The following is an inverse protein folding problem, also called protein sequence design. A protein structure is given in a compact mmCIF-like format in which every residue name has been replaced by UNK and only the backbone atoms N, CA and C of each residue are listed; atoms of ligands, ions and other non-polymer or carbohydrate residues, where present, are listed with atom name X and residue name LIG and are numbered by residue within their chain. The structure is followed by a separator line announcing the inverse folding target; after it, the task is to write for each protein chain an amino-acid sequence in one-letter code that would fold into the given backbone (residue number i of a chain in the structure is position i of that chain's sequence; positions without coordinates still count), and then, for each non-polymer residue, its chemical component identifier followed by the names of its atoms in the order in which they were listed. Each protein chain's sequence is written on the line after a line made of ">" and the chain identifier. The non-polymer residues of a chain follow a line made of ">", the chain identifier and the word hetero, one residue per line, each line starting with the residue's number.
data_IF_922477972100
#
_entry.id   IF_922477972100
#
_cell.length_a   1.000
_cell.length_b   1.000
_cell.length_c   1.000
_cell.angle_alpha   90.00
_cell.angle_beta   90.00
_cell.angle_gamma   90.00
#
_symmetry.space_group_name_H-M   'P 1'
#
loop_
_entity.id
_entity.type
_entity.pdbx_description
1 polymer ?
#
# COMPACT_ATOMS: atom_id res chain seq x y z
N UNK A 1 4.16 60.17 -27.42
CA UNK A 1 3.28 59.68 -27.74
C UNK A 1 3.54 58.43 -28.52
N UNK A 2 3.86 57.34 -27.53
CA UNK A 2 4.15 56.22 -28.03
C UNK A 2 2.53 55.03 -27.79
N UNK A 3 2.78 54.07 -28.38
CA UNK A 3 1.40 53.25 -28.31
C UNK A 3 2.02 52.16 -27.76
N UNK A 4 1.35 51.76 -26.55
CA UNK A 4 1.69 49.88 -25.90
C UNK A 4 1.14 49.26 -27.49
N UNK A 5 2.20 48.07 -27.78
CA UNK A 5 1.72 47.10 -28.23
C UNK A 5 1.19 46.02 -27.54
N UNK A 6 -0.13 45.23 -27.12
CA UNK A 6 -0.23 44.25 -26.10
C UNK A 6 0.21 43.08 -26.61
N UNK A 7 0.69 42.64 -26.18
CA UNK A 7 1.57 41.46 -26.49
C UNK A 7 0.46 40.45 -26.31
N UNK A 8 -0.01 39.19 -26.67
CA UNK A 8 -1.13 37.96 -26.41
C UNK A 8 0.00 36.96 -26.86
N UNK A 9 -0.29 37.00 -25.67
CA UNK A 9 0.49 35.90 -25.29
C UNK A 9 -0.44 34.38 -25.64
N UNK A 10 0.13 34.00 -26.90
CA UNK A 10 -0.65 33.17 -27.45
C UNK A 10 0.34 31.54 -27.12
N UNK A 11 -1.25 30.93 -25.69
CA UNK A 11 -0.30 29.76 -25.18
C UNK A 11 -0.69 28.78 -26.52
N UNK A 12 0.22 27.78 -26.73
CA UNK A 12 1.00 26.75 -27.45
C UNK A 12 -0.54 25.79 -27.35
N UNK A 13 -1.61 25.35 -27.69
CA UNK A 13 -2.19 24.23 -28.30
C UNK A 13 -1.84 23.41 -29.17
N UNK A 14 -1.38 22.35 -28.32
CA UNK A 14 -0.37 21.70 -28.77
C UNK A 14 -0.41 20.29 -28.18
N UNK A 15 -1.65 19.95 -27.43
CA UNK A 15 -1.47 18.41 -26.56
C UNK A 15 -2.98 17.64 -27.05
N UNK A 16 -3.46 18.14 -28.69
CA UNK A 16 -4.32 16.96 -29.41
C UNK A 16 -3.60 16.00 -30.07
N UNK A 17 -2.55 15.41 -29.21
CA UNK A 17 -1.71 13.93 -30.23
C UNK A 17 -2.80 13.10 -29.79
N UNK A 18 -3.42 12.39 -31.03
CA UNK A 18 -4.23 11.48 -30.81
C UNK A 18 -4.10 10.06 -30.62
N UNK A 19 -4.07 9.94 -29.41
CA UNK A 19 -3.69 8.55 -29.29
C UNK A 19 -4.37 7.76 -30.22
N UNK A 20 -3.26 7.14 -30.78
CA UNK A 20 -4.33 5.87 -31.95
C UNK A 20 -4.54 4.64 -31.11
N UNK A 21 -6.46 4.76 -31.03
CA UNK A 21 -6.55 3.91 -30.50
C UNK A 21 -6.58 2.79 -31.01
N UNK A 22 -5.06 1.82 -30.24
CA UNK A 22 -4.84 0.14 -30.39
C UNK A 22 -6.30 -0.08 -29.63
N UNK A 23 -7.13 -0.21 -30.39
CA UNK A 23 -8.16 -1.30 -29.44
C UNK A 23 -7.48 -2.92 -29.87
N UNK A 24 -7.47 -3.29 -28.82
CA UNK A 24 -6.80 -4.72 -28.93
C UNK A 24 -9.05 -5.38 -28.67
N UNK A 25 -9.30 -6.27 -29.33
CA UNK A 25 -10.83 -6.27 -29.35
C UNK A 25 -11.05 -7.61 -28.05
N UNK A 26 -9.90 -8.07 -27.35
CA UNK A 26 -10.19 -9.16 -26.79
C UNK A 26 -10.09 -9.04 -24.93
N UNK A 27 -10.02 -7.40 -25.11
CA UNK A 27 -9.64 -6.61 -23.35
C UNK A 27 -10.96 -6.16 -23.50
N UNK A 28 -11.73 -5.41 -24.16
CA UNK A 28 -12.81 -4.35 -24.14
C UNK A 28 -13.57 -5.44 -23.58
N UNK A 29 -14.59 -4.94 -23.12
CA UNK A 29 -16.13 -5.67 -22.60
C UNK A 29 -16.41 -5.37 -23.83
N UNK A 30 -17.75 -6.36 -24.37
CA UNK A 30 -18.38 -5.80 -25.87
C UNK A 30 -19.32 -4.83 -25.06
N UNK A 31 -19.59 -3.61 -26.27
CA UNK A 31 -20.11 -2.92 -26.65
C UNK A 31 -21.89 -2.39 -26.00
N UNK A 32 -21.39 -3.01 -24.46
CA UNK A 32 -22.56 -2.44 -23.85
C UNK A 32 -21.94 -1.80 -22.89
N UNK A 33 -22.69 -0.05 -23.15
CA UNK A 33 -22.45 0.72 -22.23
C UNK A 33 -22.87 0.45 -21.00
N UNK A 34 -23.97 -0.15 -20.24
CA UNK A 34 -24.50 -0.55 -19.22
C UNK A 34 -23.66 -1.63 -18.70
N UNK A 35 -23.18 -2.54 -19.14
CA UNK A 35 -22.43 -3.66 -18.65
C UNK A 35 -21.82 -3.40 -17.66
N UNK A 36 -21.62 -4.12 -16.30
CA UNK A 36 -20.86 -3.34 -15.27
C UNK A 36 -19.12 -4.13 -15.77
N UNK A 37 -18.41 -3.35 -15.33
CA UNK A 37 -16.99 -3.34 -15.59
C UNK A 37 -16.56 -4.79 -15.01
N UNK A 38 -16.25 -5.66 -15.90
CA UNK A 38 -15.69 -7.43 -14.68
C UNK A 38 -14.42 -7.37 -15.39
N UNK A 39 -13.34 -7.63 -15.27
CA UNK A 39 -11.85 -8.11 -15.60
C UNK A 39 -11.55 -9.78 -14.78
N UNK A 40 -11.80 -10.67 -15.92
CA UNK A 40 -10.93 -12.35 -15.54
C UNK A 40 -9.71 -12.18 -14.74
N UNK A 41 -9.27 -12.57 -13.89
CA UNK A 41 -8.22 -13.59 -13.73
C UNK A 41 -6.95 -13.72 -15.16
N UNK A 42 -7.62 -14.39 -16.06
CA UNK A 42 -6.72 -14.76 -17.32
C UNK A 42 -7.07 -13.68 -17.81
N UNK A 43 -7.73 -12.51 -18.23
CA UNK A 43 -7.44 -11.19 -18.97
C UNK A 43 -6.16 -10.70 -18.43
N UNK A 44 -6.24 -10.14 -17.01
CA UNK A 44 -5.34 -10.28 -16.42
C UNK A 44 -3.73 -10.59 -16.43
N UNK A 45 -3.79 -12.01 -16.94
CA UNK A 45 -2.73 -12.50 -17.08
C UNK A 45 -2.42 -12.22 -18.19
N UNK A 46 -3.23 -12.88 -19.44
CA UNK A 46 -3.06 -12.60 -20.78
C UNK A 46 -2.59 -10.98 -21.26
N UNK A 47 -3.06 -9.92 -20.82
CA UNK A 47 -2.62 -8.55 -21.01
C UNK A 47 -1.06 -8.10 -20.38
N UNK A 48 -1.11 -8.40 -19.17
CA UNK A 48 0.53 -8.81 -18.50
C UNK A 48 1.63 -9.26 -19.14
N UNK A 49 1.30 -10.64 -19.52
CA UNK A 49 2.04 -11.21 -20.18
C UNK A 49 2.46 -10.98 -21.71
N UNK A 50 1.63 -10.25 -22.12
CA UNK A 50 1.78 -9.79 -22.91
C UNK A 50 2.97 -8.97 -23.79
N UNK A 51 3.43 -8.54 -22.17
CA UNK A 51 4.43 -7.32 -22.11
C UNK A 51 5.90 -8.01 -22.22
N UNK A 52 5.93 -9.26 -21.79
CA UNK A 52 7.04 -10.17 -21.38
C UNK A 52 7.73 -10.38 -23.15
N UNK A 53 6.75 -10.28 -24.41
CA UNK A 53 7.26 -10.46 -25.88
C UNK A 53 7.41 -9.20 -26.21
N UNK A 54 6.55 -7.93 -26.17
CA UNK A 54 6.72 -6.66 -26.62
C UNK A 54 7.46 -5.90 -26.47
N UNK A 55 8.19 -6.07 -24.90
CA UNK A 55 9.03 -5.11 -24.47
C UNK A 55 10.26 -6.30 -24.34
N UNK A 56 11.01 -7.08 -24.84
CA UNK A 56 11.46 -7.93 -24.33
C UNK A 56 12.80 -7.09 -24.02
N UNK A 57 13.80 -7.34 -22.78
CA UNK A 57 14.99 -7.03 -22.25
C UNK A 57 14.22 -5.59 -21.22
N UNK A 58 13.28 -5.20 -21.14
CA UNK A 58 12.99 -4.63 -20.64
C UNK A 58 11.75 -4.35 -19.07
N UNK A 59 10.72 -5.96 -19.46
CA UNK A 59 9.78 -6.52 -19.01
C UNK A 59 10.39 -7.43 -18.20
N UNK A 60 10.20 -8.30 -17.07
CA UNK A 60 10.37 -9.26 -16.54
C UNK A 60 9.65 -9.73 -15.70
N UNK A 61 8.89 -11.19 -15.76
CA UNK A 61 8.37 -11.81 -14.79
C UNK A 61 8.48 -12.77 -13.52
N UNK A 62 8.38 -12.67 -12.45
CA UNK A 62 8.76 -13.57 -11.18
C UNK A 62 7.20 -13.59 -10.36
N UNK A 63 7.59 -14.67 -9.55
CA UNK A 63 6.55 -15.22 -8.17
C UNK A 63 6.80 -14.09 -7.20
N UNK A 64 5.72 -13.25 -6.69
CA UNK A 64 6.15 -12.41 -5.46
C UNK A 64 5.69 -13.34 -3.98
N UNK A 65 5.49 -14.81 -4.53
CA UNK A 65 5.00 -15.66 -3.25
C UNK A 65 3.55 -16.52 -4.09
N UNK A 66 3.30 -16.99 -2.76
CA UNK A 66 2.19 -18.13 -3.09
C UNK A 66 0.51 -17.32 -2.77
N UNK A 67 -0.23 -17.98 -3.00
CA UNK A 67 -1.62 -17.38 -2.49
C UNK A 67 -2.05 -18.76 -1.49
N UNK A 68 -2.95 -18.77 -1.01
CA UNK A 68 -3.81 -19.65 -0.11
C UNK A 68 -3.48 -21.21 -0.14
N UNK A 69 -4.17 -20.92 -1.84
CA UNK A 69 -4.33 -22.03 -2.74
C UNK A 69 -3.17 -22.69 -3.27
N UNK A 70 -1.96 -21.94 -3.17
CA UNK A 70 -0.88 -22.53 -3.81
C UNK A 70 -0.34 -21.65 -4.86
N UNK A 71 -1.53 -20.91 -6.06
CA UNK A 71 -1.24 -20.09 -7.01
C UNK A 71 0.35 -19.17 -6.48
N UNK A 72 0.88 -19.23 -7.66
CA UNK A 72 2.06 -17.89 -7.78
C UNK A 72 0.94 -16.50 -8.20
N UNK A 73 1.72 -15.64 -7.35
CA UNK A 73 1.12 -14.06 -7.38
C UNK A 73 2.38 -13.43 -8.43
N UNK A 74 1.75 -13.42 -10.00
CA UNK A 74 2.81 -12.55 -10.95
C UNK A 74 3.04 -11.02 -10.46
N UNK A 75 4.96 -10.64 -10.46
CA UNK A 75 5.14 -9.83 -10.54
C UNK A 75 5.98 -9.30 -11.32
N UNK A 76 5.62 -8.29 -11.65
CA UNK A 76 6.15 -7.88 -13.50
C UNK A 76 7.13 -6.08 -13.23
N UNK A 77 8.58 -6.69 -13.36
CA UNK A 77 9.71 -5.69 -13.08
C UNK A 77 9.97 -5.18 -14.48
N UNK A 78 9.64 -3.92 -14.53
CA UNK A 78 9.69 -2.72 -15.67
C UNK A 78 11.48 -2.03 -15.20
N UNK A 79 12.67 -2.61 -16.59
CA UNK A 79 13.88 -2.04 -15.45
C UNK A 79 14.47 -1.23 -17.00
N UNK A 80 14.36 -0.37 -17.14
CA UNK A 80 14.93 0.18 -19.05
C UNK A 80 16.27 0.30 -19.23
N UNK A 81 16.89 0.19 -17.63
CA UNK A 81 18.10 0.70 -18.27
C UNK A 81 19.58 -0.29 -18.07
N UNK A 82 20.39 0.47 -19.01
CA UNK A 82 21.29 -0.34 -19.47
C UNK A 82 22.97 -0.31 -18.33
N UNK A 83 22.35 0.69 -17.85
CA UNK A 83 23.62 0.97 -17.19
C UNK A 83 23.96 0.08 -15.65
N UNK A 84 25.36 0.00 -15.36
CA UNK A 84 25.17 -0.92 -14.02
C UNK A 84 25.57 -0.29 -12.73
N UNK A 85 25.81 0.89 -12.54
CA UNK A 85 26.51 1.30 -11.48
C UNK A 85 25.68 2.52 -10.76
N UNK A 86 24.54 2.80 -10.95
CA UNK A 86 23.49 3.86 -10.51
C UNK A 86 22.54 3.40 -9.07
N UNK A 87 22.68 3.89 -8.13
CA UNK A 87 21.62 3.72 -7.09
C UNK A 87 20.46 4.11 -7.50
N UNK A 88 20.02 2.69 -7.91
CA UNK A 88 18.49 3.03 -8.49
C UNK A 88 17.46 2.82 -7.23
N UNK A 89 16.56 4.14 -7.26
CA UNK A 89 15.50 3.61 -6.08
C UNK A 89 14.31 2.73 -7.31
N UNK A 90 13.27 2.09 -6.60
CA UNK A 90 12.11 1.41 -6.74
C UNK A 90 11.02 1.78 -6.57
N UNK A 91 10.04 1.08 -7.20
CA UNK A 91 8.90 1.39 -6.73
C UNK A 91 7.75 0.88 -7.17
N UNK A 92 6.88 0.51 -5.79
CA UNK A 92 5.84 -0.70 -6.94
C UNK A 92 4.28 0.12 -7.10
N UNK A 93 3.62 -0.53 -7.88
CA UNK A 93 2.21 -0.67 -8.10
C UNK A 93 1.63 -1.86 -7.81
N UNK A 94 0.54 -2.04 -6.77
CA UNK A 94 -0.18 -3.14 -6.64
C UNK A 94 -1.94 -3.04 -6.53
N UNK A 95 -2.47 -3.45 -7.20
CA UNK A 95 -4.25 -3.94 -7.60
C UNK A 95 -4.91 -5.15 -7.56
N UNK A 96 -6.07 -5.30 -6.95
CA UNK A 96 -6.79 -6.79 -6.48
C UNK A 96 -6.56 -7.14 -5.26
N UNK A 97 -5.81 -6.11 -4.01
CA UNK A 97 -5.62 -6.81 -3.50
C UNK A 97 -7.77 -7.41 -2.25
N UNK A 98 -8.27 -6.57 -2.68
CA UNK A 98 -10.11 -7.00 -2.62
C UNK A 98 -10.51 -7.15 -4.22
N UNK A 99 -10.67 -8.87 -4.45
CA UNK A 99 -11.21 -9.56 -5.81
C UNK A 99 -12.47 -8.59 -6.31
N UNK A 100 -13.52 -8.16 -5.63
CA UNK A 100 -14.49 -7.37 -5.79
C UNK A 100 -14.45 -5.75 -6.52
N UNK A 101 -12.82 -5.53 -6.41
CA UNK A 101 -12.80 -4.00 -7.06
C UNK A 101 -12.18 -4.70 -8.33
N UNK A 102 -12.59 -4.51 -9.06
CA UNK A 102 -12.53 -4.61 -10.99
C UNK A 102 -11.72 -3.02 -11.29
N UNK A 103 -11.58 -2.25 -11.01
CA UNK A 103 -11.28 -0.98 -12.06
C UNK A 103 -9.82 -1.17 -11.26
N UNK A 104 -9.08 -1.15 -10.24
CA UNK A 104 -7.77 -1.00 -9.84
C UNK A 104 -7.16 -2.05 -10.99
N UNK A 105 -7.01 -3.15 -11.43
CA UNK A 105 -6.67 -4.06 -12.08
C UNK A 105 -6.45 -3.40 -13.19
N UNK A 106 -7.56 -3.36 -13.78
CA UNK A 106 -7.67 -3.01 -15.27
C UNK A 106 -7.12 -1.54 -15.61
N UNK A 107 -7.36 -1.04 -14.86
CA UNK A 107 -6.64 0.77 -14.75
C UNK A 107 -5.39 0.65 -14.60
N UNK A 108 -4.73 0.14 -13.83
CA UNK A 108 -2.99 -0.65 -13.31
C UNK A 108 -2.60 -1.27 -15.40
N UNK A 109 -3.81 -2.30 -15.58
CA UNK A 109 -2.68 -2.90 -17.12
C UNK A 109 -2.86 -1.81 -18.09
N UNK A 110 -3.63 -0.76 -18.36
CA UNK A 110 -3.87 0.42 -19.13
C UNK A 110 -2.84 1.19 -18.68
N UNK A 111 -2.58 1.66 -17.71
CA UNK A 111 -1.53 2.82 -17.20
C UNK A 111 -0.19 1.62 -17.40
N UNK A 112 0.23 1.00 -17.13
CA UNK A 112 1.61 0.41 -17.85
C UNK A 112 1.67 -0.20 -19.37
N UNK A 113 0.52 -0.71 -19.82
CA UNK A 113 0.63 -0.08 -21.40
C UNK A 113 0.89 0.95 -21.99
N UNK A 114 0.14 2.32 -21.39
CA UNK A 114 0.80 3.53 -21.88
C UNK A 114 2.21 3.84 -21.92
N UNK A 115 2.38 3.70 -20.53
CA UNK A 115 3.98 3.98 -19.82
C UNK A 115 5.00 3.06 -20.83
N UNK A 116 4.60 1.98 -21.35
CA UNK A 116 5.70 0.99 -21.99
C UNK A 116 5.63 1.32 -23.28
N UNK A 117 4.53 1.34 -23.98
CA UNK A 117 4.07 2.37 -25.42
C UNK A 117 4.72 3.61 -25.49
N UNK A 118 5.12 4.47 -24.51
CA UNK A 118 5.71 6.04 -24.65
C UNK A 118 7.12 5.99 -24.20
N UNK A 119 7.85 4.68 -23.68
CA UNK A 119 9.13 4.56 -23.68
C UNK A 119 9.63 4.87 -25.22
N UNK A 120 11.13 6.07 -25.01
CA UNK A 120 11.97 6.24 -26.31
C UNK A 120 11.06 7.05 -27.32
N UNK A 121 9.51 7.66 -26.86
CA UNK A 121 8.84 8.45 -27.51
C UNK A 121 8.08 9.71 -26.89
N UNK A 122 7.89 9.25 -25.74
CA UNK A 122 7.06 10.47 -24.76
C UNK A 122 8.15 11.01 -23.55
N UNK A 123 8.89 12.65 -23.58
CA UNK A 123 10.27 12.44 -23.14
C UNK A 123 10.07 12.26 -21.59
N UNK A 124 8.85 13.02 -20.83
CA UNK A 124 8.56 12.44 -19.47
C UNK A 124 8.08 11.39 -19.36
N UNK A 125 7.77 10.13 -20.06
CA UNK A 125 7.89 9.24 -19.77
C UNK A 125 8.84 8.33 -19.46
N UNK A 126 9.89 8.37 -20.58
CA UNK A 126 11.54 7.94 -20.74
C UNK A 126 12.13 8.48 -19.57
N UNK A 127 12.24 9.48 -19.12
CA UNK A 127 12.56 10.16 -18.19
C UNK A 127 12.13 9.67 -16.77
N UNK A 128 10.85 9.11 -16.51
CA UNK A 128 10.01 8.77 -15.21
C UNK A 128 11.05 6.90 -15.87
N UNK A 129 10.64 6.34 -16.64
CA UNK A 129 11.34 4.88 -16.88
C UNK A 129 12.82 4.57 -16.43
N UNK A 130 13.69 5.62 -16.91
CA UNK A 130 15.02 5.18 -16.77
C UNK A 130 15.56 5.89 -15.77
N UNK A 131 14.95 6.54 -14.45
CA UNK A 131 14.97 6.94 -13.44
C UNK A 131 15.03 6.21 -12.44
N UNK A 132 13.95 4.88 -12.48
CA UNK A 132 13.66 3.63 -11.43
C UNK A 132 13.40 2.88 -12.04
N UNK A 133 13.14 1.79 -11.00
CA UNK A 133 12.87 0.42 -11.36
C UNK A 133 11.10 0.14 -10.59
N UNK A 134 10.10 -0.46 -11.51
CA UNK A 134 9.04 -0.28 -11.79
C UNK A 134 8.62 -2.04 -11.02
N UNK A 135 8.08 -1.77 -9.83
CA UNK A 135 7.42 -3.45 -10.09
C UNK A 135 5.55 -3.47 -9.97
N UNK A 136 5.32 -3.86 -10.57
CA UNK A 136 3.55 -3.88 -10.87
C UNK A 136 3.31 -5.63 -10.36
N UNK A 137 2.08 -5.60 -9.61
CA UNK A 137 1.07 -6.18 -9.08
C UNK A 137 0.44 -6.39 -9.75
N UNK A 138 -0.24 -7.02 -10.91
CA UNK A 138 -1.85 -6.83 -11.48
C UNK A 138 -3.09 -7.14 -10.32
N UNK A 139 -3.01 -7.90 -9.99
CA UNK A 139 -3.83 -8.72 -9.10
C UNK A 139 -3.25 -9.48 -8.29
N UNK A 140 -3.45 -9.28 -6.93
CA UNK A 140 -2.72 -9.36 -5.62
C UNK A 140 -3.59 -10.72 -5.20
N UNK A 141 -4.56 -10.80 -5.01
CA UNK A 141 -5.79 -11.70 -4.21
C UNK A 141 -6.27 -13.05 -5.54
N UNK A 142 -5.22 -13.08 -6.24
CA UNK A 142 -5.78 -14.61 -6.97
C UNK A 142 -7.00 -15.40 -7.13
N UNK A 143 -6.78 -16.32 -5.90
CA UNK A 143 -7.66 -16.64 -5.00
C UNK A 143 -9.08 -16.40 -4.99
N UNK A 144 -9.33 -15.12 -4.64
CA UNK A 144 -10.06 -14.55 -4.18
C UNK A 144 -10.64 -13.82 -5.52
N UNK A 145 -10.01 -13.51 -6.17
CA UNK A 145 -10.52 -13.26 -7.74
C UNK A 145 -10.82 -14.22 -8.80
N UNK A 146 -10.32 -15.33 -8.78
CA UNK A 146 -11.20 -16.52 -8.91
C UNK A 146 -12.56 -17.34 -8.50
N UNK A 147 -13.02 -16.68 -7.55
CA UNK A 147 -13.81 -16.85 -6.41
C UNK A 147 -14.70 -15.27 -7.02
N UNK A 148 -14.67 -14.61 -7.32
CA UNK A 148 -15.72 -13.57 -7.41
C UNK A 148 -15.83 -14.03 -8.55
N UNK A 149 -15.57 -14.59 -9.63
CA UNK A 149 -16.64 -15.34 -10.76
C UNK A 149 -17.66 -15.76 -10.02
N UNK A 150 -17.69 -16.58 -9.17
CA UNK A 150 -19.23 -17.41 -9.29
C UNK A 150 -19.71 -17.13 -7.46
N UNK A 151 -18.92 -16.07 -7.24
CA UNK A 151 -19.84 -15.30 -6.01
C UNK A 151 -19.47 -14.14 -5.77
N UNK A 152 -20.26 -13.52 -6.52
CA UNK A 152 -20.13 -11.77 -6.79
C UNK A 152 -20.20 -11.10 -5.38
N UNK A 153 -19.09 -9.83 -5.61
CA UNK A 153 -18.86 -8.84 -4.55
C UNK A 153 -17.72 -9.57 -3.38
N UNK A 154 -17.06 -10.48 -3.62
CA UNK A 154 -16.12 -11.05 -2.66
C UNK A 154 -15.30 -10.39 -2.42
N UNK A 155 -14.74 -10.11 -0.98
CA UNK A 155 -13.27 -9.36 -0.95
C UNK A 155 -12.60 -9.59 -0.31
N UNK A 156 -12.44 -11.28 0.36
CA UNK A 156 -11.51 -11.90 1.30
C UNK A 156 -10.40 -12.38 0.41
N UNK A 157 -9.83 -12.99 0.71
CA UNK A 157 -9.03 -14.41 0.44
C UNK A 157 -9.46 -15.92 0.06
N UNK A 158 -8.92 -16.94 0.18
CA UNK A 158 -9.95 -18.24 0.45
C UNK A 158 -9.39 -19.28 1.25
N UNK A 159 -8.78 -18.43 2.39
CA UNK A 159 -8.68 -19.13 3.75
C UNK A 159 -10.17 -19.89 4.46
N UNK A 160 -9.71 -21.16 5.01
CA UNK A 160 -10.43 -22.06 5.66
C UNK A 160 -10.20 -21.13 7.14
N UNK A 161 -11.60 -20.88 7.66
CA UNK A 161 -11.29 -20.57 9.09
C UNK A 161 -12.12 -21.81 10.43
N UNK A 162 -11.81 -21.58 11.30
CA UNK A 162 -12.05 -22.53 12.19
C UNK A 162 -13.58 -22.76 12.53
N UNK A 163 -14.14 -21.75 12.16
CA UNK A 163 -16.18 -21.83 12.58
C UNK A 163 -16.73 -21.86 10.92
N UNK A 164 -15.77 -22.68 9.83
CA UNK A 164 -15.93 -22.76 8.68
C UNK A 164 -16.29 -21.87 7.82
N UNK A 165 -16.04 -20.90 7.97
CA UNK A 165 -16.32 -19.50 7.21
C UNK A 165 -15.16 -19.92 6.54
N UNK A 166 -15.17 -18.81 4.86
CA UNK A 166 -13.69 -18.44 4.12
C UNK A 166 -13.08 -16.86 4.50
N UNK A 167 -11.88 -16.61 4.15
CA UNK A 167 -11.25 -15.36 3.61
C UNK A 167 -11.17 -14.81 5.19
N UNK A 168 -9.66 -14.09 4.83
CA UNK A 168 -9.29 -12.80 5.96
C UNK A 168 -9.23 -11.70 4.62
N UNK A 169 -9.92 -10.63 5.41
CA UNK A 169 -9.25 -9.10 4.44
C UNK A 169 -7.96 -8.95 4.77
N UNK A 170 -7.06 -8.80 3.52
CA UNK A 170 -5.39 -9.00 3.54
C UNK A 170 -5.36 -7.42 3.89
N UNK A 171 -6.01 -6.57 3.47
CA UNK A 171 -6.03 -5.33 3.93
C UNK A 171 -6.35 -4.75 5.41
N UNK A 172 -6.58 -6.04 5.88
CA UNK A 172 -6.34 -5.88 7.28
C UNK A 172 -5.77 -6.74 8.43
N UNK A 173 -4.40 -7.51 7.15
CA UNK A 173 -3.89 -8.50 8.29
C UNK A 173 -2.39 -8.82 8.16
N UNK A 174 -1.98 -7.01 7.91
CA UNK A 174 -0.76 -6.68 7.73
C UNK A 174 -0.42 -5.98 9.36
N UNK A 175 0.83 -6.31 10.06
CA UNK A 175 1.00 -5.91 11.55
C UNK A 175 0.75 -4.17 12.00
N UNK A 176 0.79 -3.22 10.70
CA UNK A 176 0.79 -2.08 11.56
C UNK A 176 -0.84 -2.13 12.31
N UNK A 177 -1.02 -2.33 13.69
CA UNK A 177 -2.68 -1.91 14.69
C UNK A 177 -3.41 -2.98 14.62
N UNK A 178 -2.37 -4.14 14.42
CA UNK A 178 -3.34 -5.77 13.71
C UNK A 178 -3.79 -5.39 15.63
N UNK A 179 -5.22 -6.01 14.92
CA UNK A 179 -6.26 -6.32 16.37
C UNK A 179 -6.63 -5.21 16.68
N UNK A 180 -6.81 -3.86 16.24
CA UNK A 180 -6.94 -2.77 17.15
C UNK A 180 -8.68 -2.90 16.92
N UNK A 181 -9.45 -3.50 15.71
CA UNK A 181 -10.60 -3.60 16.25
C UNK A 181 -11.64 -4.18 17.45
N UNK A 182 -10.49 -5.19 18.19
CA UNK A 182 -10.56 -5.53 19.40
C UNK A 182 -10.50 -4.75 20.73
N UNK A 183 -9.87 -3.75 19.97
CA UNK A 183 -9.56 -2.77 21.44
C UNK A 183 -10.14 -1.69 21.41
N UNK A 184 -10.84 -0.68 20.36
CA UNK A 184 -11.28 0.38 20.47
C UNK A 184 -12.39 0.34 19.72
N UNK A 185 -13.78 1.24 20.31
CA UNK A 185 -14.79 1.41 20.60
C UNK A 185 -15.60 1.12 19.35
N UNK A 186 -16.54 0.43 19.63
CA UNK A 186 -17.41 -0.37 18.42
C UNK A 186 -18.09 0.38 17.25
N UNK A 187 -18.17 2.16 17.40
CA UNK A 187 -18.57 2.70 16.39
C UNK A 187 -17.54 2.66 15.01
N UNK A 188 -16.73 1.98 14.63
CA UNK A 188 -15.76 2.53 13.62
C UNK A 188 -15.31 1.46 13.69
N UNK A 189 -15.66 -0.02 13.50
CA UNK A 189 -15.15 -1.31 13.54
C UNK A 189 -14.57 -1.49 12.29
N UNK A 190 -13.20 -0.92 11.68
CA UNK A 190 -13.06 -1.61 10.14
C UNK A 190 -11.53 -3.08 10.48
N UNK A 191 -12.17 -3.46 11.22
CA UNK A 191 -11.77 -4.75 11.65
C UNK A 191 -12.38 -5.27 12.31
N UNK A 192 -12.08 -6.73 12.39
CA UNK A 192 -12.99 -7.72 13.31
C UNK A 192 -12.65 -9.21 13.45
N UNK A 193 -12.77 -9.67 14.64
CA UNK A 193 -12.46 -11.04 14.79
C UNK A 193 -13.06 -11.88 13.89
N UNK A 194 -14.70 -11.75 14.20
CA UNK A 194 -15.89 -12.10 13.61
C UNK A 194 -15.89 -12.79 12.24
N UNK A 195 -14.74 -14.31 11.85
CA UNK A 195 -14.36 -15.11 10.29
C UNK A 195 -15.27 -14.82 9.45
N UNK A 196 -16.53 -14.46 9.88
CA UNK A 196 -17.72 -14.35 8.64
C UNK A 196 -17.97 -12.84 8.23
N UNK A 197 -17.04 -12.12 9.26
CA UNK A 197 -17.11 -10.28 8.45
C UNK A 197 -16.36 -9.96 7.31
N UNK A 198 -16.17 -9.33 6.34
CA UNK A 198 -15.75 -9.14 5.30
C UNK A 198 -14.50 -7.95 5.51
N UNK A 199 -13.91 -7.95 6.45
CA UNK A 199 -12.87 -7.20 7.46
C UNK A 199 -12.31 -8.03 8.24
N UNK A 200 -12.57 -9.17 8.50
CA UNK A 200 -11.89 -10.25 9.06
C UNK A 200 -10.68 -10.01 8.99
N UNK A 201 -10.05 -9.94 9.85
CA UNK A 201 -8.23 -9.57 10.18
C UNK A 201 -7.29 -10.52 9.85
N UNK A 202 -8.08 -12.01 10.21
CA UNK A 202 -7.59 -12.88 10.42
C UNK A 202 -6.74 -13.24 11.66
N UNK A 203 -6.07 -14.48 12.05
CA UNK A 203 -5.54 -15.26 13.50
C UNK A 203 -4.72 -14.80 13.88
N UNK A 204 -3.73 -13.81 13.62
CA UNK A 204 -2.43 -13.21 13.68
C UNK A 204 -1.99 -12.35 12.59
N UNK A 205 -1.18 -11.49 12.84
CA UNK A 205 -0.44 -10.21 11.85
C UNK A 205 0.01 -11.37 10.54
N UNK A 206 0.22 -11.29 9.74
CA UNK A 206 0.12 -11.73 8.30
C UNK A 206 0.15 -13.36 8.57
N UNK A 207 -0.52 -14.04 8.81
CA UNK A 207 -1.35 -14.84 9.10
C UNK A 207 -1.57 -15.84 7.81
N UNK A 208 -1.69 -14.51 6.93
CA UNK A 208 -2.11 -15.53 5.38
C UNK A 208 -0.78 -14.89 4.47
N UNK A 209 -0.49 -16.15 3.51
CA UNK A 209 0.80 -16.46 2.66
C UNK A 209 0.68 -14.99 1.44
N UNK A 210 -0.44 -14.37 1.20
CA UNK A 210 -0.18 -13.47 0.47
C UNK A 210 0.01 -12.06 1.13
N UNK A 211 -0.32 -11.62 2.67
CA UNK A 211 -0.20 -10.87 3.19
C UNK A 211 1.47 -11.05 3.63
N UNK A 212 2.03 -12.30 3.97
CA UNK A 212 3.49 -12.98 4.10
C UNK A 212 4.66 -12.10 2.86
N UNK A 213 3.83 -12.81 2.05
CA UNK A 213 4.94 -12.54 0.43
C UNK A 213 5.22 -10.90 0.46
N UNK A 214 4.11 -10.52 0.21
CA UNK A 214 4.34 -8.60 -0.02
C UNK A 214 5.16 -8.26 1.61
N UNK A 215 4.83 -8.67 2.48
CA UNK A 215 6.03 -8.16 3.73
C UNK A 215 7.76 -8.45 3.41
N UNK A 216 7.67 -9.88 2.91
CA UNK A 216 8.80 -10.35 2.84
C UNK A 216 9.38 -9.19 1.33
N UNK A 217 8.83 -8.96 0.56
CA UNK A 217 9.43 -8.46 -0.59
C UNK A 217 9.85 -6.81 0.04
N UNK A 218 8.59 -6.53 0.37
CA UNK A 218 9.26 -5.15 1.39
C UNK A 218 10.35 -4.98 2.28
N UNK A 219 10.65 -6.20 2.99
CA UNK A 219 11.73 -6.16 3.71
C UNK A 219 13.09 -6.64 2.67
N UNK A 220 12.88 -7.25 1.84
CA UNK A 220 14.07 -7.64 0.65
C UNK A 220 14.48 -6.51 0.14
N UNK A 221 13.76 -5.48 -0.12
CA UNK A 221 14.10 -4.18 -1.41
C UNK A 221 14.50 -3.07 -0.40
N UNK A 222 15.91 -3.00 -0.25
CA UNK A 222 16.17 -1.86 0.84
C UNK A 222 16.17 -0.63 -0.92
N UNK A 223 16.01 -0.42 -1.80
CA UNK A 223 15.83 0.57 -3.07
C UNK A 223 14.62 1.25 -2.74
N UNK A 224 13.41 0.28 -2.50
CA UNK A 224 12.18 0.03 -2.62
C UNK A 224 11.67 1.79 -1.75
N UNK A 225 11.91 3.02 -2.40
CA UNK A 225 10.80 3.79 -2.11
C UNK A 225 9.74 4.50 -2.17
N UNK A 226 8.82 3.79 -2.54
CA UNK A 226 7.66 4.38 -2.48
C UNK A 226 6.81 3.06 -3.13
N UNK A 227 4.91 3.12 -2.64
CA UNK A 227 4.38 1.95 -2.79
C UNK A 227 3.31 2.71 -3.02
N UNK A 228 2.09 2.08 -4.05
CA UNK A 228 1.06 2.55 -4.50
C UNK A 228 0.06 1.14 -4.66
N UNK A 229 -0.61 1.51 -3.45
CA UNK A 229 -1.91 0.84 -3.46
C UNK A 229 -2.90 0.90 -3.86
N UNK A 230 -3.92 0.28 -4.98
CA UNK A 230 -5.12 0.75 -5.40
C UNK A 230 -6.04 0.18 -5.35
N UNK A 231 -7.07 0.90 -4.97
CA UNK A 231 -8.62 0.35 -4.83
C UNK A 231 -9.13 1.18 -5.29
N UNK A 232 -10.56 0.91 -5.29
CA UNK A 232 -12.47 1.57 -5.29
C UNK A 232 -13.22 1.17 -4.30
N UNK A 233 -14.18 2.19 -4.23
CA UNK A 233 -14.61 3.55 -4.37
C UNK A 233 -14.77 4.48 -3.71
N UNK A 234 -13.83 5.28 -3.48
CA UNK A 234 -13.63 6.11 -2.53
C UNK A 234 -13.50 7.61 -3.00
N UNK A 235 -12.50 8.29 -3.75
CA UNK A 235 -11.91 8.96 -4.45
C UNK A 235 -11.47 9.64 -3.59
N UNK A 236 -10.15 9.14 -2.87
CA UNK A 236 -9.49 9.39 -1.85
C UNK A 236 -8.02 9.33 -2.37
N UNK A 237 -7.17 10.07 -1.93
CA UNK A 237 -5.56 9.50 -1.62
C UNK A 237 -5.35 9.67 -0.27
N UNK A 238 -5.46 8.12 0.09
CA UNK A 238 -4.56 8.11 1.63
C UNK A 238 -2.78 7.84 1.40
N UNK A 239 -2.63 8.54 2.62
CA UNK A 239 -1.03 8.12 2.88
C UNK A 239 -0.95 8.19 4.75
N UNK A 240 -0.13 7.37 5.50
CA UNK A 240 0.18 7.44 6.91
C UNK A 240 0.21 9.00 7.61
N UNK A 241 -0.83 9.27 8.24
CA UNK A 241 -1.37 10.56 8.76
C UNK A 241 -0.17 10.78 9.78
N UNK A 242 0.04 10.01 10.53
CA UNK A 242 1.59 10.49 11.08
C UNK A 242 2.84 9.94 10.96
N UNK A 243 3.33 10.71 10.01
CA UNK A 243 4.62 10.76 9.60
C UNK A 243 5.51 11.17 10.46
N UNK A 244 7.03 11.38 10.54
CA UNK A 244 8.20 12.49 10.16
C UNK A 244 7.65 13.78 9.94
N UNK A 245 8.10 14.39 10.01
CA UNK A 245 7.85 15.98 9.41
C UNK A 245 7.87 15.86 7.65
N UNK A 246 9.41 15.30 7.53
CA UNK A 246 9.77 15.63 6.54
C UNK A 246 9.25 14.97 5.46
N UNK A 247 9.15 13.26 6.08
CA UNK A 247 8.49 12.45 4.99
C UNK A 247 6.94 12.47 4.68
N UNK A 248 5.77 13.27 5.82
CA UNK A 248 4.75 13.60 5.73
C UNK A 248 4.80 15.10 5.11
N UNK A 249 5.98 15.47 4.91
CA UNK A 249 5.94 17.07 3.97
C UNK A 249 5.94 16.42 2.52
N UNK A 250 6.72 15.34 2.02
CA UNK A 250 7.08 14.80 0.73
C UNK A 250 5.57 14.22 0.56
N UNK A 251 4.98 13.35 1.11
CA UNK A 251 3.80 12.67 0.88
C UNK A 251 2.89 13.00 0.22
N UNK A 252 2.57 14.42 1.55
CA UNK A 252 1.47 15.50 1.30
C UNK A 252 1.71 16.16 0.23
N UNK A 253 2.85 16.77 -0.12
CA UNK A 253 3.00 17.39 -1.37
C UNK A 253 2.99 16.61 -2.68
N UNK A 254 3.46 15.23 -2.62
CA UNK A 254 2.93 14.03 -3.50
C UNK A 254 1.24 14.17 -4.03
N UNK A 255 0.60 14.33 -3.04
CA UNK A 255 -0.64 13.53 -2.88
C UNK A 255 -1.49 14.84 -3.73
N UNK A 256 -0.89 16.46 -3.13
CA UNK A 256 -1.09 17.23 -3.69
C UNK A 256 -1.31 17.45 -5.19
N UNK A 257 0.04 17.18 -5.28
CA UNK A 257 0.55 17.06 -7.15
C UNK A 257 -0.51 15.66 -8.05
N UNK A 258 -0.86 15.23 -7.63
CA UNK A 258 -1.73 13.78 -7.81
C UNK A 258 -3.19 14.32 -7.99
N UNK A 259 -3.78 14.89 -7.08
CA UNK A 259 -4.90 16.00 -6.86
C UNK A 259 -4.96 16.80 -7.77
N UNK A 260 -3.64 17.61 -8.21
CA UNK A 260 -3.99 18.29 -9.08
C UNK A 260 -4.05 18.64 -10.63
N UNK A 261 -3.37 17.40 -11.09
CA UNK A 261 -3.31 16.57 -11.96
C UNK A 261 -4.82 15.90 -12.80
N UNK A 262 -5.94 16.06 -11.82
CA UNK A 262 -7.11 15.24 -12.04
C UNK A 262 -8.10 16.88 -12.53
N UNK A 263 -8.63 16.41 -13.19
CA UNK A 263 -10.30 17.11 -14.12
C UNK A 263 -11.48 17.19 -13.27
N UNK A 264 -12.23 18.33 -13.28
CA UNK A 264 -13.38 18.63 -12.42
C UNK A 264 -13.04 17.86 -11.15
N UNK A 265 -13.86 17.56 -9.95
CA UNK A 265 -13.85 17.33 -8.45
C UNK A 265 -12.89 16.67 -8.10
N UNK A 266 -11.65 17.16 -7.90
CA UNK A 266 -11.03 15.97 -7.40
C UNK A 266 -10.77 15.14 -6.33
N UNK A 267 -10.15 14.55 -6.09
CA UNK A 267 -10.13 13.34 -5.21
C UNK A 267 -9.51 14.02 -3.72
N UNK A 268 -10.18 13.73 -2.35
CA UNK A 268 -9.98 14.24 -1.54
C UNK A 268 -8.44 13.63 -0.67
N UNK A 269 -7.79 14.57 0.02
CA UNK A 269 -6.24 13.97 0.60
C UNK A 269 -6.41 13.63 1.65
N UNK A 270 -5.66 12.99 2.56
CA UNK A 270 -5.73 12.17 3.41
C UNK A 270 -4.89 13.69 4.62
N UNK A 271 -5.73 14.13 5.79
CA UNK A 271 -5.63 15.46 6.43
C UNK A 271 -3.80 14.83 7.33
N UNK A 272 -3.16 15.48 7.04
CA UNK A 272 -1.89 15.32 7.92
C UNK A 272 -1.61 15.61 8.98
N UNK A 273 -0.93 15.06 9.84
CA UNK A 273 -0.94 14.87 11.29
C UNK A 273 0.78 14.60 11.82
N UNK A 274 1.23 15.16 10.84
CA UNK A 274 2.55 15.12 10.95
C UNK A 274 3.38 15.36 12.29
N UNK A 275 4.42 14.68 12.80
CA UNK A 275 5.16 15.04 13.64
C UNK A 275 4.43 14.87 15.36
N UNK A 276 3.25 14.32 15.23
CA UNK A 276 2.32 13.83 15.93
C UNK A 276 2.06 12.18 16.56
N UNK A 277 2.23 11.64 17.69
CA UNK A 277 2.01 10.67 18.27
C UNK A 277 0.35 10.20 17.82
N UNK A 278 0.63 9.16 17.23
CA UNK A 278 -0.96 8.75 17.38
C UNK A 278 -1.85 8.48 19.02
N UNK A 279 -2.84 9.13 19.51
CA UNK A 279 -2.93 9.06 20.50
C UNK A 279 -3.27 7.20 20.39
N UNK A 280 -3.68 6.78 21.73
CA UNK A 280 -3.15 5.70 22.53
C UNK A 280 -4.60 4.91 22.41
N UNK A 281 -5.64 5.93 22.37
CA UNK A 281 -7.07 5.59 22.26
C UNK A 281 -7.53 5.71 20.36
N UNK A 282 -6.29 6.30 19.25
CA UNK A 282 -7.06 6.56 18.21
C UNK A 282 -7.72 5.36 17.82
N UNK A 283 -9.36 6.03 17.35
CA UNK A 283 -10.58 5.07 16.95
C UNK A 283 -10.36 5.23 15.25
N UNK A 284 -9.18 5.41 14.48
CA UNK A 284 -9.22 5.72 13.56
C UNK A 284 -8.61 4.15 12.86
N UNK A 285 -9.64 3.82 12.55
CA UNK A 285 -10.03 2.13 12.10
C UNK A 285 -9.25 2.00 10.73
N UNK A 286 -8.63 2.17 10.76
CA UNK A 286 -7.19 1.71 9.91
C UNK A 286 -6.26 0.66 10.41
N UNK A 287 -6.34 -0.04 10.58
CA UNK A 287 -5.95 -1.15 11.02
C UNK A 287 -5.14 -2.43 10.33
N UNK A 288 -3.87 -2.85 10.10
CA UNK A 288 -3.32 -3.90 9.38
C UNK A 288 -3.27 -3.58 7.55
N UNK A 289 -2.83 -2.01 7.46
CA UNK A 289 -2.71 -1.82 6.04
C UNK A 289 -1.40 -2.25 5.78
N UNK A 290 -1.49 -2.14 3.92
CA UNK A 290 -0.89 -2.72 3.55
C UNK A 290 -0.04 -0.91 3.26
N UNK A 291 0.12 0.15 3.21
CA UNK A 291 0.83 1.02 3.11
C UNK A 291 1.34 2.18 4.13
N UNK A 292 0.71 1.60 5.58
CA UNK A 292 1.41 1.43 6.57
C UNK A 292 2.49 0.41 7.27
N UNK A 293 2.25 -0.40 6.53
CA UNK A 293 3.17 -1.47 7.23
C UNK A 293 4.60 -1.20 6.18
N UNK A 294 4.03 -0.89 4.74
CA UNK A 294 4.98 -0.25 3.92
C UNK A 294 6.05 0.62 4.59
N UNK A 295 5.14 2.30 5.11
CA UNK A 295 5.72 3.01 5.42
C UNK A 295 6.48 3.04 7.06
N UNK A 296 5.55 2.07 8.09
CA UNK A 296 6.19 2.35 9.93
C UNK A 296 7.26 1.17 9.50
N UNK A 297 7.57 0.30 8.86
CA UNK A 297 8.70 -1.20 9.45
C UNK A 297 9.44 -0.61 8.30
N UNK A 298 9.46 -0.05 7.00
CA UNK A 298 10.89 -0.11 5.93
C UNK A 298 10.69 0.74 5.65
N UNK A 299 9.92 2.18 5.97
CA UNK A 299 10.12 3.29 5.41
C UNK A 299 9.45 3.68 3.78
N UNK A 300 8.91 2.97 3.46
CA UNK A 300 8.52 2.54 1.83
C UNK A 300 7.81 3.75 2.62
N UNK A 301 7.52 5.14 1.82
CA UNK A 301 6.60 6.29 1.41
C UNK A 301 4.75 5.49 0.13
N UNK A 302 4.39 4.55 1.54
CA UNK A 302 2.99 4.31 1.29
C UNK A 302 1.66 5.28 0.99
N UNK A 303 1.01 5.04 -0.38
CA UNK A 303 0.05 5.38 -0.23
C UNK A 303 -1.22 4.26 -0.91
N UNK A 304 -2.63 5.38 -0.05
CA UNK A 304 -3.59 3.95 -1.17
C UNK A 304 -4.27 4.90 -1.75
N UNK A 305 -4.77 4.72 -3.12
CA UNK A 305 -5.23 5.34 -4.04
C UNK A 305 -6.71 4.60 -3.99
N UNK A 306 -8.03 5.46 -3.99
CA UNK A 306 -9.26 5.03 -4.28
C UNK A 306 -9.71 5.56 -5.66
N UNK A 307 -9.64 4.67 -6.35
CA UNK A 307 -10.80 5.29 -7.70
C UNK A 307 -12.06 5.41 -7.39
N UNK A 308 -12.62 6.00 -8.14
CA UNK A 308 -14.10 6.12 -8.55
C UNK A 308 -15.06 6.52 -7.14
N UNK A 309 -16.17 7.21 -7.44
CA UNK A 309 -17.31 7.41 -6.52
C UNK A 309 -18.11 6.80 -5.64
N UNK A 310 -18.07 6.46 -4.15
CA UNK A 310 -18.66 5.49 -4.19
C UNK A 310 -20.30 5.13 -3.78
N UNK A 311 -20.92 6.25 -3.96
CA UNK A 311 -22.59 6.54 -4.56
C UNK A 311 -23.19 6.64 -6.18
N UNK A 312 -23.89 6.92 -6.62
CA UNK A 312 -24.41 6.67 -6.63
C UNK A 312 -25.79 6.78 -6.83
N UNK A 313 -26.23 7.59 -7.19
CA UNK A 313 -27.56 7.91 -7.81
C UNK A 313 -28.27 7.44 -8.63
N UNK A 314 -27.33 6.24 -9.56
CA UNK A 314 -27.87 5.18 -10.53
C UNK A 314 -28.02 4.12 -10.01
N UNK A 315 -27.82 3.94 -9.18
CA UNK A 315 -28.21 2.09 -8.49
C UNK A 315 -26.92 1.41 -8.55
N UNK A 316 -25.74 1.84 -9.35
CA UNK A 316 -24.56 1.00 -9.70
C UNK A 316 -23.30 1.51 -8.62
N UNK A 317 -22.99 0.57 -8.07
CA UNK A 317 -21.87 0.91 -6.62
C UNK A 317 -20.61 0.95 -7.41
N UNK A 318 -20.03 2.04 -7.27
CA UNK A 318 -19.29 2.77 -7.62
C UNK A 318 -17.87 1.76 -8.02
N UNK A 319 -17.80 0.20 -6.91
CA UNK A 319 -17.25 -0.54 -7.16
C UNK A 319 -17.15 -1.70 -8.32
N UNK A 320 -18.52 -1.44 -9.39
CA UNK A 320 -18.89 -2.00 -10.56
C UNK A 320 -19.54 -0.54 -11.63
N UNK A 321 -17.91 0.27 -11.76
CA UNK A 321 -18.62 1.27 -12.94
C UNK A 321 -19.08 0.33 -14.00
N UNK A 322 -19.67 1.51 -15.20
CA UNK A 322 -19.99 0.74 -16.75
C UNK A 322 -18.18 0.98 -17.43
N UNK A 323 -18.07 0.34 -18.28
CA UNK A 323 -17.10 0.54 -19.15
C UNK A 323 -16.53 1.65 -19.25
N UNK A 324 -17.89 2.58 -19.83
CA UNK A 324 -17.60 4.07 -20.39
C UNK A 324 -17.21 4.84 -19.22
N UNK A 325 -17.71 4.90 -17.66
CA UNK A 325 -17.57 5.33 -17.11
C UNK A 325 -15.71 5.26 -15.88
N UNK A 326 -15.67 4.00 -16.40
CA UNK A 326 -14.09 3.18 -16.06
C UNK A 326 -13.30 4.71 -16.56
N UNK A 327 -13.70 4.68 -17.67
CA UNK A 327 -12.91 5.03 -18.97
C UNK A 327 -12.48 6.53 -18.70
N UNK A 328 -13.82 7.06 -18.63
CA UNK A 328 -13.60 8.67 -18.04
C UNK A 328 -13.01 9.31 -16.94
N UNK A 329 -13.12 8.28 -15.99
CA UNK A 329 -12.82 8.13 -14.50
C UNK A 329 -10.86 8.31 -14.72
N UNK A 330 -10.55 7.15 -15.45
CA UNK A 330 -8.96 7.19 -15.60
C UNK A 330 -8.65 8.26 -16.60
N UNK A 331 -9.13 8.41 -17.52
CA UNK A 331 -8.77 10.35 -18.37
C UNK A 331 -8.60 10.96 -17.28
N UNK A 332 -9.67 11.31 -16.44
CA UNK A 332 -9.81 12.55 -15.58
C UNK A 332 -9.13 12.60 -14.56
N UNK A 333 -9.07 11.88 -13.64
CA UNK A 333 -8.79 11.50 -12.43
C UNK A 333 -7.24 10.44 -12.10
N UNK A 334 -7.27 9.11 -12.77
CA UNK A 334 -6.10 8.13 -12.37
C UNK A 334 -5.06 8.19 -13.10
N UNK A 335 -5.09 8.82 -14.48
CA UNK A 335 -3.70 8.62 -15.08
C UNK A 335 -2.77 9.98 -15.00
N UNK A 336 -3.24 10.63 -15.01
CA UNK A 336 -2.33 12.46 -14.49
C UNK A 336 -2.00 12.23 -12.84
N UNK A 337 -3.08 11.42 -12.31
CA UNK A 337 -2.71 11.56 -10.95
C UNK A 337 -1.22 10.24 -10.71
N UNK A 338 -1.10 9.30 -11.24
CA UNK A 338 0.02 8.06 -11.29
C UNK A 338 1.07 8.44 -12.18
N UNK A 339 0.85 9.53 -13.06
CA UNK A 339 2.50 9.73 -13.66
C UNK A 339 3.13 11.01 -12.53
N UNK A 340 2.13 12.36 -12.24
CA UNK A 340 2.73 13.04 -10.69
C UNK A 340 3.11 12.17 -9.73
N UNK A 341 2.63 11.29 -9.56
CA UNK A 341 3.29 9.57 -8.26
C UNK A 341 4.36 9.18 -8.96
N UNK A 342 5.02 8.95 -9.85
CA UNK A 342 5.96 7.99 -10.63
C UNK A 342 7.21 9.78 -10.55
N UNK A 343 6.60 10.16 -11.27
CA UNK A 343 7.33 11.69 -11.46
C UNK A 343 7.99 12.10 -9.96
N UNK A 344 7.05 12.50 -8.87
CA UNK A 344 7.67 12.91 -7.53
C UNK A 344 8.48 11.90 -6.98
N UNK A 345 8.70 10.27 -7.31
CA UNK A 345 9.76 9.42 -6.50
C UNK A 345 10.98 10.05 -6.37
N UNK A 346 11.44 10.58 -7.78
CA UNK A 346 12.92 10.88 -7.38
C UNK A 346 13.12 11.99 -6.26
N UNK A 347 12.18 12.07 -5.92
CA UNK A 347 12.74 13.15 -4.50
C UNK A 347 12.49 12.55 -3.45
N UNK A 348 12.70 11.35 -3.74
CA UNK A 348 12.17 10.19 -1.85
C UNK A 348 13.58 10.14 -1.64
N UNK A 349 13.99 10.28 -0.36
CA UNK A 349 15.32 9.43 -0.07
C UNK A 349 15.27 7.66 0.01
N UNK A 350 16.05 7.12 -0.16
CA UNK A 350 16.39 6.35 0.42
C UNK A 350 16.51 5.79 1.58
N UNK A 351 16.19 4.38 2.44
CA UNK A 351 16.17 3.89 3.93
C UNK A 351 18.06 3.25 4.08
N UNK A 352 18.32 3.98 5.01
CA UNK A 352 20.07 3.73 4.99
C UNK A 352 19.57 2.63 6.45
N UNK A 353 20.84 2.49 6.45
CA UNK A 353 20.88 1.32 7.68
C UNK A 353 21.44 2.25 8.97
N UNK A 354 20.38 2.23 9.71
CA UNK A 354 20.35 2.67 11.70
C UNK A 354 21.84 2.45 12.22
N UNK A 355 22.14 3.33 12.76
CA UNK A 355 23.16 3.24 14.25
C UNK A 355 21.87 2.87 15.63
N UNK A 356 21.13 3.50 15.54
CA UNK A 356 20.27 3.20 16.91
C UNK A 356 20.51 1.79 17.74
N UNK A 357 20.66 2.09 18.97
CA UNK A 357 21.52 0.33 19.96
C UNK A 357 20.31 0.46 21.08
N UNK A 358 20.01 -0.47 22.03
CA UNK A 358 19.47 -0.89 22.75
C UNK A 358 20.25 -0.67 23.94
N UNK A 359 20.85 0.36 24.55
CA UNK A 359 21.85 0.14 26.10
C UNK A 359 21.36 -0.37 27.21
N UNK A 360 22.01 -1.66 27.75
CA UNK A 360 21.71 -2.62 28.66
C UNK A 360 20.90 -4.06 28.26
N UNK A 361 21.04 -4.53 29.48
CA UNK A 361 19.75 -5.76 28.93
C UNK A 361 18.66 -5.76 28.83
N UNK A 362 18.44 -5.90 27.16
CA UNK A 362 16.99 -5.99 26.81
C UNK A 362 15.86 -6.63 27.19
N UNK A 363 16.00 -7.31 28.65
CA UNK A 363 15.20 -8.36 29.19
C UNK A 363 14.55 -7.03 29.86
N UNK A 364 13.29 -6.83 30.04
CA UNK A 364 11.93 -6.38 30.58
C UNK A 364 12.10 -6.65 31.84
N UNK A 365 12.34 -6.09 32.95
CA UNK A 365 11.41 -5.71 34.04
C UNK A 365 10.31 -5.92 34.51
N UNK A 366 9.42 -5.71 33.26
CA UNK A 366 8.19 -6.17 33.56
C UNK A 366 8.04 -7.45 33.27
N UNK A 367 7.32 -8.32 33.99
CA UNK A 367 7.24 -9.68 33.58
C UNK A 367 5.73 -9.60 33.64
N UNK A 368 5.08 -9.38 32.69
CA UNK A 368 3.29 -8.98 32.77
C UNK A 368 2.64 -10.64 32.70
N UNK A 369 1.89 -10.67 32.97
CA UNK A 369 0.95 -11.84 33.41
C UNK A 369 -0.15 -12.09 32.11
N UNK A 370 -0.47 -13.07 31.61
CA UNK A 370 -1.45 -13.88 31.03
C UNK A 370 -2.93 -12.90 31.16
N UNK A 371 -3.30 -12.49 29.83
CA UNK A 371 -4.55 -11.71 29.57
C UNK A 371 -3.93 -10.28 30.07
N UNK A 372 -3.14 -9.68 30.41
CA UNK A 372 -2.95 -8.68 31.05
C UNK A 372 -2.43 -7.45 29.85
N UNK A 373 -2.81 -6.07 29.88
CA UNK A 373 -2.77 -5.21 29.40
C UNK A 373 -1.92 -4.22 30.14
N UNK A 374 -0.24 -3.55 29.45
CA UNK A 374 0.70 -3.12 29.96
C UNK A 374 1.01 -2.18 29.38
N UNK A 375 1.72 -1.35 30.13
CA UNK A 375 3.03 -0.17 29.06
C UNK A 375 4.38 -1.09 29.41
N UNK A 376 4.83 -0.80 27.99
CA UNK A 376 6.35 -0.89 28.08
C UNK A 376 7.15 0.01 27.73
N UNK A 377 8.26 0.52 28.37
CA UNK A 377 9.28 2.00 27.83
C UNK A 377 10.35 1.11 27.46
N UNK A 378 11.07 1.23 26.29
CA UNK A 378 11.93 0.38 25.79
C UNK A 378 13.36 0.75 26.55
N UNK A 379 14.38 0.01 27.05
CA UNK A 379 15.63 0.42 27.43
C UNK A 379 15.88 1.19 26.62
N UNK A 380 17.07 2.27 27.50
CA UNK A 380 17.64 3.73 26.80
C UNK A 380 18.04 3.23 25.69
N UNK A 381 17.64 3.84 24.27
CA UNK A 381 18.15 3.88 22.91
C UNK A 381 19.02 4.56 22.89
N UNK A 382 20.57 4.30 22.52
CA UNK A 382 21.39 5.11 21.86
C UNK A 382 21.44 5.20 20.49
N UNK A 383 21.98 6.54 19.94
CA UNK A 383 21.84 7.46 18.36
C UNK A 383 21.00 7.84 18.06
N UNK A 384 20.95 8.57 16.67
CA UNK A 384 20.29 9.16 16.52
C UNK A 384 18.39 9.05 16.36
N UNK A 385 18.10 8.72 17.30
CA UNK A 385 16.31 8.13 17.23
C UNK A 385 15.41 9.61 17.42
N UNK A 386 14.66 9.48 16.23
CA UNK A 386 13.48 10.27 16.00
C UNK A 386 12.16 9.62 16.47
N UNK A 387 11.46 8.60 16.51
CA UNK A 387 10.56 7.56 16.50
C UNK A 387 11.00 5.84 16.18
N UNK A 388 10.10 5.44 17.19
CA UNK A 388 10.56 3.96 17.46
C UNK A 388 9.00 3.37 16.66
N UNK A 389 9.19 2.37 16.83
CA UNK A 389 7.71 1.12 16.03
C UNK A 389 7.57 -0.33 17.11
N UNK A 390 7.14 -0.91 17.55
CA UNK A 390 6.78 -1.89 18.33
C UNK A 390 5.92 -2.85 16.76
N UNK A 391 6.44 -4.18 16.83
CA UNK A 391 5.52 -5.39 16.24
C UNK A 391 6.22 -6.95 17.14
N UNK A 392 5.59 -7.56 16.60
CA UNK A 392 5.57 -9.04 16.99
C UNK A 392 5.10 -9.78 16.22
N UNK A 393 6.08 -10.77 15.90
CA UNK A 393 4.96 -12.17 14.83
C UNK A 393 4.91 -12.88 15.80
N UNK A 394 5.00 -12.98 17.11
CA UNK A 394 4.16 -13.78 17.82
C UNK A 394 2.11 -13.26 18.11
N UNK A 395 1.74 -14.38 17.49
CA UNK A 395 0.02 -13.80 17.82
C UNK A 395 -0.51 -13.74 19.32
N UNK A 396 0.62 -13.95 19.99
CA UNK A 396 0.22 -14.11 21.57
C UNK A 396 0.88 -12.52 22.08
N UNK A 397 1.07 -11.76 21.41
CA UNK A 397 1.52 -10.64 21.69
C UNK A 397 0.53 -9.45 21.10
N UNK A 398 -0.84 -8.64 21.44
CA UNK A 398 -0.98 -7.30 20.74
C UNK A 398 -0.27 -6.04 20.73
N UNK A 399 0.41 -5.38 20.18
CA UNK A 399 0.73 -4.10 20.33
C UNK A 399 0.12 -3.10 19.75
N UNK A 400 -1.12 -2.48 20.91
CA UNK A 400 -1.98 -1.60 20.53
C UNK A 400 -1.68 0.05 20.72
N UNK A 401 -0.57 0.41 20.92
CA UNK A 401 0.39 1.68 21.42
C UNK A 401 1.23 1.65 20.54
N UNK A 402 1.73 1.13 19.13
CA UNK A 402 2.81 0.62 18.54
C UNK A 402 3.76 1.68 18.37
N UNK A 403 3.45 3.37 17.83
CA UNK A 403 4.05 3.79 17.38
C UNK A 403 4.40 5.19 18.75
N UNK A 404 6.25 5.17 18.55
CA UNK A 404 6.27 6.09 19.94
C UNK A 404 7.65 7.17 19.31
N UNK A 405 7.80 8.61 19.80
CA UNK A 405 8.20 9.20 19.10
C UNK A 405 10.07 9.46 20.16
N UNK A 406 10.77 10.16 19.89
CA UNK A 406 12.28 10.70 21.01
C UNK A 406 11.19 12.07 21.51
N UNK A 407 11.67 12.11 22.91
CA UNK A 407 12.82 11.06 23.72
C UNK A 407 11.27 9.65 24.67
N UNK A 408 11.36 9.11 24.09
CA UNK A 408 10.17 7.85 24.33
C UNK A 408 9.50 8.15 25.64
N UNK A 409 8.61 9.11 25.91
CA UNK A 409 7.97 9.18 27.18
C UNK A 409 7.17 8.35 27.32
N UNK A 410 6.56 8.48 26.89
CA UNK A 410 4.96 7.40 26.75
C UNK A 410 5.39 6.14 26.12
N UNK A 411 5.18 5.43 27.37
CA UNK A 411 4.79 3.81 27.17
C UNK A 411 3.99 3.45 25.83
N UNK A 412 5.00 2.04 25.66
CA UNK A 412 4.33 1.29 24.20
C UNK A 412 3.10 0.74 24.76
N UNK A 413 1.93 0.45 24.63
CA UNK A 413 0.78 -0.47 25.08
C UNK A 413 0.73 -1.79 24.65
N UNK A 414 1.08 -3.18 25.35
CA UNK A 414 1.08 -3.96 25.07
C UNK A 414 -0.20 -5.11 25.76
N UNK A 415 -0.60 -5.91 24.94
CA UNK A 415 -1.55 -6.90 25.79
C UNK A 415 -1.03 -8.50 25.02
N UNK A 416 -1.39 -9.13 26.09
CA UNK A 416 -1.09 -10.36 26.42
C UNK A 416 -2.05 -11.39 26.16
N UNK A 417 -2.20 -12.22 25.42
CA UNK A 417 -3.03 -13.43 25.05
C UNK A 417 -3.78 -14.00 26.73
N UNK A 418 -4.47 -14.43 26.37
CA UNK A 418 -4.90 -15.54 27.81
C UNK A 418 -4.47 -16.73 27.80
N UNK A 419 -4.13 -17.26 28.97
CA UNK A 419 -3.52 -18.97 29.03
C UNK A 419 -2.02 -19.03 28.56
N UNK A 420 -1.48 -18.07 28.45
CA UNK A 420 0.25 -18.06 28.08
C UNK A 420 0.90 -18.39 29.36
N UNK A 421 1.54 -19.70 29.88
CA UNK A 421 2.19 -20.45 30.75
C UNK A 421 2.98 -19.44 31.36
N UNK A 422 3.87 -18.82 32.23
CA UNK A 422 4.52 -18.26 33.00
C UNK A 422 5.79 -18.25 32.32
N UNK A 423 7.32 -17.86 32.60
CA UNK A 423 8.22 -18.24 31.74
C UNK A 423 8.23 -17.99 30.06
N UNK A 424 6.70 -18.05 29.51
CA UNK A 424 7.25 -18.06 28.14
C UNK A 424 7.97 -16.81 27.63
N UNK A 425 8.52 -17.05 26.59
CA UNK A 425 9.75 -16.00 25.83
C UNK A 425 8.68 -15.86 25.03
N UNK A 426 8.66 -14.16 24.11
CA UNK A 426 7.93 -13.85 22.88
C UNK A 426 8.97 -12.84 22.73
N UNK A 427 9.45 -12.46 21.29
CA UNK A 427 9.98 -11.84 20.96
C UNK A 427 9.19 -10.30 20.20
N UNK A 428 9.78 -9.16 20.94
CA UNK A 428 8.93 -7.89 20.51
C UNK A 428 10.27 -7.37 19.31
N UNK A 429 10.41 -7.01 18.72
CA UNK A 429 11.12 -6.24 17.60
C UNK A 429 10.42 -4.90 17.82
N UNK A 430 11.72 -3.96 17.97
CA UNK A 430 11.64 -2.91 18.00
C UNK A 430 12.36 -2.33 16.22
N UNK A 431 11.45 -1.10 15.88
CA UNK A 431 12.23 -0.54 14.95
C UNK A 431 12.49 0.53 15.09
N UNK A 432 13.32 1.03 14.82
CA UNK A 432 13.59 2.31 15.31
C UNK A 432 14.41 3.34 14.32
N UNK A 433 13.68 4.23 14.13
CA UNK A 433 14.18 5.42 13.26
C UNK A 433 15.00 6.55 13.51
N UNK A 434 15.76 6.97 12.62
CA UNK A 434 16.95 8.13 13.41
C UNK A 434 16.83 9.35 12.12
N UNK A 435 17.85 10.27 12.43
CA UNK A 435 18.08 11.29 11.18
C UNK A 435 18.48 10.66 10.13
N UNK A 436 17.72 10.81 9.15
CA UNK A 436 17.91 10.96 7.70
C UNK A 436 17.90 9.17 7.48
N UNK A 437 16.57 9.19 7.91
CA UNK A 437 15.96 7.90 7.78
C UNK A 437 16.71 7.06 7.72
N UNK A 438 17.47 6.54 8.75
CA UNK A 438 18.32 5.40 9.09
C UNK A 438 17.50 4.46 10.00
N UNK A 439 17.57 3.27 9.81
CA UNK A 439 16.84 2.59 10.26
C UNK A 439 17.41 0.85 11.06
N UNK A 440 17.04 0.88 12.53
CA UNK A 440 17.58 -0.38 13.00
C UNK A 440 16.31 -1.17 13.73
N UNK A 441 16.42 -2.40 13.59
CA UNK A 441 15.67 -3.50 13.97
C UNK A 441 16.11 -3.75 15.11
N UNK A 442 15.64 -3.87 16.42
CA UNK A 442 16.34 -4.78 17.67
C UNK A 442 15.08 -5.70 18.06
N UNK A 443 15.32 -7.40 18.21
CA UNK A 443 14.29 -8.31 18.73
C UNK A 443 14.88 -7.99 20.14
N UNK A 444 13.71 -7.56 21.03
CA UNK A 444 14.26 -7.98 22.57
C UNK A 444 12.85 -9.07 23.09
N UNK A 445 13.14 -9.86 24.16
CA UNK A 445 13.36 -10.76 24.70
C UNK A 445 11.91 -9.82 25.17
N UNK A 446 10.58 -11.08 25.85
CA UNK A 446 9.47 -10.48 26.80
C UNK A 446 9.09 -12.01 27.06
N UNK A 447 9.86 -12.09 28.94
CA UNK A 447 9.25 -13.08 29.70
C UNK A 447 8.16 -12.78 30.28
N UNK A 448 7.09 -13.74 30.07
CA UNK A 448 6.00 -13.95 30.70
C UNK A 448 6.14 -14.21 32.69
N UNK A 449 5.40 -13.57 33.73
CA UNK A 449 5.25 -14.63 35.08
C UNK A 449 4.20 -15.61 35.04
#
# INVERSE_FOLDING_TARGET
>A
VIPFLAAALLLPALLQGGVQKNQDPAWEPANDTTARLLITQDQINQRADSWLSKYKGIVTKSSLGKTREGRDIPIYKIDTRSAKNVEHKEVMLLAGIHPREQQPSRDLLRFMDELLAGYGRDERITDILDRQIIWVVPSFNIDGKLHDVTERDWRKNRSTNADGSRGVDLNRNFSIRWGGGRLFDKTWNTTTTTAKSNIFEGTAPLSEPESKALANFFESRPNLVAFLDIHNPLREILFPPYATIADGQRMHKTAIQMQRAQQGQPYKVTKPLFGQEPPADERSGNSGLTYHHAYYLFGIHGFNFEISNPAKKTGVSGRYPSASDADKEYTTHVRGAWLEWLDSVHTYPLTRRGDARVNGSATTSARPKAGSTFGWIPPTISGSAEWAVITSDDPRLQCISEIRRAPFQNPFTIRLSDGIRPGTRIDIKLTVWGQNRSRTVISIPLVTE
#
